data_IF_146018597837
#
_entry.id   IF_146018597837
#
_cell.length_a   1.000
_cell.length_b   1.000
_cell.length_c   1.000
_cell.angle_alpha   90.00
_cell.angle_beta   90.00
_cell.angle_gamma   90.00
#
_symmetry.space_group_name_H-M   'P 1'
#
loop_
_entity.id
_entity.type
_entity.pdbx_description
1 polymer ?
#
# COMPACT_ATOMS: atom_id res chain seq x y z
N UNK A 1 -5.64 1.42 -25.18
CA UNK A 1 -5.30 0.49 -24.33
C UNK A 1 -5.22 1.14 -22.88
N UNK A 2 -5.99 0.87 -21.72
CA UNK A 2 -5.99 1.06 -21.15
C UNK A 2 -5.38 0.59 -19.78
N UNK A 3 -3.90 0.50 -19.71
CA UNK A 3 -3.10 -0.47 -18.70
C UNK A 3 -3.21 0.48 -17.17
N UNK A 4 -4.58 0.09 -16.99
CA UNK A 4 -4.67 0.58 -14.92
C UNK A 4 -4.42 -0.42 -14.36
N UNK A 5 -3.52 -0.48 -13.47
CA UNK A 5 -3.23 -1.49 -12.71
C UNK A 5 -4.17 -0.77 -11.21
N UNK A 6 -4.38 -1.90 -10.40
CA UNK A 6 -5.08 -1.72 -9.10
C UNK A 6 -3.81 -2.83 -8.15
N UNK A 7 -3.48 -1.69 -7.20
CA UNK A 7 -1.97 -1.70 -5.75
C UNK A 7 -2.97 -1.21 -4.86
N UNK A 8 -2.05 -2.56 -3.80
CA UNK A 8 -2.63 -1.93 -2.62
C UNK A 8 -1.47 -1.74 -2.01
N UNK A 9 -1.02 -0.59 -1.10
CA UNK A 9 0.09 -0.01 -0.34
C UNK A 9 0.05 0.34 0.71
N UNK A 10 0.83 -0.25 1.69
CA UNK A 10 1.09 0.45 3.17
C UNK A 10 2.71 1.56 2.80
N UNK A 11 2.49 2.46 3.67
CA UNK A 11 3.26 3.96 2.97
C UNK A 11 3.68 3.83 4.91
N UNK A 12 5.14 4.04 4.99
CA UNK A 12 5.40 3.84 6.35
C UNK A 12 6.95 4.95 6.30
N UNK A 13 7.00 5.12 7.80
CA UNK A 13 8.22 6.47 7.82
C UNK A 13 9.68 5.41 8.03
N UNK A 14 9.63 4.37 8.34
CA UNK A 14 10.57 3.47 8.54
C UNK A 14 10.57 1.86 7.86
N UNK A 15 11.71 1.26 7.79
CA UNK A 15 11.52 0.26 7.13
C UNK A 15 11.28 -1.08 8.07
N UNK A 16 11.99 -0.76 9.39
CA UNK A 16 11.89 -1.98 10.66
C UNK A 16 10.14 -1.79 10.90
N UNK A 17 9.27 -0.77 10.25
CA UNK A 17 7.78 -1.07 10.38
C UNK A 17 7.09 -1.34 9.30
N UNK A 18 7.83 -1.59 8.11
CA UNK A 18 7.37 -2.29 6.76
C UNK A 18 7.81 -3.48 6.92
N UNK A 19 8.91 -4.02 8.12
CA UNK A 19 9.24 -5.60 7.93
C UNK A 19 8.10 -5.86 9.09
N UNK A 20 7.63 -5.27 10.03
CA UNK A 20 6.96 -5.82 11.34
C UNK A 20 5.91 -6.01 10.36
N UNK A 21 5.18 -5.04 9.83
CA UNK A 21 4.03 -5.50 9.38
C UNK A 21 3.83 -6.59 8.49
N UNK A 22 5.71 -6.92 7.19
CA UNK A 22 5.04 -7.96 6.15
C UNK A 22 5.01 -9.15 7.18
N UNK A 23 5.84 -9.17 8.15
CA UNK A 23 5.67 -10.29 9.04
C UNK A 23 3.87 -10.68 9.72
N UNK A 24 3.46 -9.45 10.28
CA UNK A 24 2.48 -9.73 10.43
C UNK A 24 1.23 -10.03 9.52
N UNK A 25 1.50 -9.27 7.78
CA UNK A 25 0.85 -9.96 6.79
C UNK A 25 0.88 -11.44 6.46
N UNK A 26 2.28 -12.13 6.98
CA UNK A 26 2.95 -13.51 7.12
C UNK A 26 2.11 -14.13 7.61
N UNK A 27 1.75 -13.91 8.93
CA UNK A 27 1.08 -14.65 10.13
C UNK A 27 -0.57 -14.54 9.74
N UNK A 28 -1.46 -14.15 8.69
CA UNK A 28 -2.34 -14.12 8.06
C UNK A 28 -3.02 -12.84 8.48
N UNK A 29 -2.55 -11.61 8.81
CA UNK A 29 -3.37 -10.48 9.60
C UNK A 29 -3.42 -9.86 7.91
N UNK A 30 -4.71 -9.22 8.16
CA UNK A 30 -5.61 -8.75 6.76
C UNK A 30 -4.64 -7.28 6.74
N UNK A 31 -3.85 -7.34 5.63
CA UNK A 31 -3.42 -6.27 4.83
C UNK A 31 -4.41 -4.99 5.17
N UNK A 32 -5.37 -5.31 5.16
CA UNK A 32 -6.06 -3.52 4.89
C UNK A 32 -6.63 -3.13 6.30
N UNK A 33 -6.53 -4.21 7.50
CA UNK A 33 -6.01 -3.36 8.85
C UNK A 33 -5.06 -3.03 9.09
N UNK A 34 -4.03 -3.80 8.40
CA UNK A 34 -2.10 -3.27 8.72
C UNK A 34 -2.46 -1.93 7.70
N UNK A 35 -2.63 -1.56 6.97
CA UNK A 35 -2.97 -0.25 5.70
C UNK A 35 -3.65 0.77 6.49
N UNK A 36 -4.58 0.37 7.59
CA UNK A 36 -5.37 1.28 8.22
C UNK A 36 -5.00 2.10 9.51
N UNK A 37 -3.84 1.08 9.76
CA UNK A 37 -3.60 0.69 11.31
C UNK A 37 -2.48 1.47 11.45
N UNK A 38 -1.21 1.19 10.65
CA UNK A 38 0.16 1.73 10.18
C UNK A 38 0.42 2.37 8.92
N UNK A 39 -0.40 2.70 8.01
CA UNK A 39 -0.17 3.60 6.55
C UNK A 39 -0.07 4.63 7.08
N UNK A 40 1.02 5.79 7.08
CA UNK A 40 0.77 7.63 7.05
C UNK A 40 -0.17 7.90 5.83
N UNK A 41 -0.53 7.07 4.65
CA UNK A 41 -0.82 7.45 3.57
C UNK A 41 -2.27 7.67 3.65
N UNK A 42 -2.98 8.27 4.94
CA UNK A 42 -4.15 8.73 4.90
C UNK A 42 -5.60 8.66 3.84
N UNK A 43 -4.88 9.10 2.77
CA UNK A 43 -5.64 8.49 1.57
C UNK A 43 -6.41 7.13 1.27
N UNK A 44 -5.15 6.39 1.27
CA UNK A 44 -5.12 4.67 0.67
C UNK A 44 -5.59 4.30 1.94
N UNK A 45 -5.02 4.51 3.26
CA UNK A 45 -5.12 4.05 4.37
C UNK A 45 -6.67 3.46 4.61
N UNK A 46 -7.68 4.68 4.94
CA UNK A 46 -9.14 4.82 4.84
C UNK A 46 -9.83 3.66 3.94
N UNK A 47 -9.15 3.03 2.87
CA UNK A 47 -9.22 1.80 1.64
C UNK A 47 -9.00 1.24 2.39
N UNK A 48 -8.47 0.38 2.71
CA UNK A 48 -7.57 -0.79 3.37
C UNK A 48 -6.03 -0.84 2.57
N UNK A 49 -5.43 0.14 2.33
CA UNK A 49 -4.55 0.39 1.80
C UNK A 49 -4.55 0.45 -0.09
N UNK A 50 -5.73 0.87 -0.35
CA UNK A 50 -6.50 0.68 -1.87
C UNK A 50 -6.33 1.50 -2.86
N UNK A 51 -5.21 1.55 -3.47
CA UNK A 51 -4.89 3.00 -4.44
C UNK A 51 -5.58 3.23 -5.56
N UNK A 52 -6.63 2.01 -5.49
CA UNK A 52 -7.87 1.71 -6.98
C UNK A 52 -6.76 1.38 -8.37
N UNK A 53 -7.65 1.88 -9.10
CA UNK A 53 -6.77 1.75 -10.63
C UNK A 53 -6.02 3.02 -11.09
N UNK A 54 -4.79 3.13 -11.13
CA UNK A 54 -4.09 4.12 -11.74
C UNK A 54 -3.42 3.54 -13.15
N UNK A 55 -3.19 4.68 -13.64
CA UNK A 55 -2.20 4.45 -15.25
C UNK A 55 -1.06 4.75 -15.16
N UNK A 56 -0.38 4.54 -16.08
CA UNK A 56 1.30 5.02 -15.81
C UNK A 56 1.32 6.52 -16.11
N UNK A 57 2.03 7.08 -15.13
CA UNK A 57 2.67 8.24 -15.20
C UNK A 57 1.39 8.99 -13.69
N UNK A 58 0.96 8.16 -13.26
CA UNK A 58 0.23 8.87 -11.53
C UNK A 58 1.02 8.71 -10.20
N UNK A 59 1.70 7.43 -10.27
CA UNK A 59 2.63 7.28 -9.02
C UNK A 59 3.96 7.85 -9.36
N UNK A 60 4.60 7.84 -7.94
CA UNK A 60 6.26 8.04 -8.09
C UNK A 60 6.64 7.20 -8.68
N UNK A 61 7.88 7.42 -9.70
CA UNK A 61 8.53 6.22 -10.74
C UNK A 61 9.08 5.08 -9.84
N UNK A 62 9.90 5.39 -8.79
CA UNK A 62 10.10 4.09 -7.98
C UNK A 62 8.86 3.22 -7.20
N UNK A 63 7.70 3.33 -7.15
CA UNK A 63 6.41 3.14 -7.24
C UNK A 63 5.72 2.43 -8.63
N UNK A 64 5.96 2.85 -9.60
CA UNK A 64 5.44 2.92 -11.13
C UNK A 64 6.62 1.67 -11.87
N UNK A 65 7.38 1.85 -11.84
CA UNK A 65 8.04 1.35 -12.73
C UNK A 65 8.16 0.15 -13.19
#
# INVERSE_FOLDING_TARGET
MANKIKCSHILVEKQSQAIAILDRIKQGEKFGKLAREFSIDSGSAKRDGNLGYFGRGKMVKEFEA
#
